data_IF_773134052864
#
_entry.id   IF_773134052864
#
_cell.length_a   1.000
_cell.length_b   1.000
_cell.length_c   1.000
_cell.angle_alpha   90.00
_cell.angle_beta   90.00
_cell.angle_gamma   90.00
#
_symmetry.space_group_name_H-M   'P 1'
#
loop_
_entity.id
_entity.type
_entity.pdbx_description
1 polymer ?
#
# COMPACT_ATOMS: atom_id res chain seq x y z
N UNK A 1 -0.42 50.05 11.82
CA UNK A 1 -0.11 49.08 10.34
C UNK A 1 1.32 48.93 10.36
N UNK A 2 1.40 47.21 10.86
CA UNK A 2 2.71 46.99 10.49
C UNK A 2 3.23 46.76 9.10
N UNK A 3 4.04 47.87 8.74
CA UNK A 3 4.41 48.00 7.54
C UNK A 3 5.25 46.28 6.91
N UNK A 4 4.79 45.46 6.27
CA UNK A 4 5.21 44.62 5.61
C UNK A 4 6.45 44.68 4.60
N UNK A 5 7.64 44.81 5.25
CA UNK A 5 8.99 44.96 4.38
C UNK A 5 9.00 43.83 3.55
N UNK A 6 10.09 44.07 2.10
CA UNK A 6 9.90 42.83 1.59
C UNK A 6 11.05 42.25 1.96
N UNK A 7 12.01 42.28 3.27
CA UNK A 7 12.86 41.64 4.16
C UNK A 7 12.20 40.53 4.70
N UNK A 8 11.51 41.10 5.52
CA UNK A 8 9.93 39.61 6.23
C UNK A 8 9.46 38.93 4.86
N UNK A 9 9.33 39.26 4.31
CA UNK A 9 8.86 38.02 2.80
C UNK A 9 9.83 37.08 2.28
N UNK A 10 10.92 37.76 2.22
CA UNK A 10 12.33 36.99 1.84
C UNK A 10 12.76 36.02 3.01
N UNK A 11 12.98 36.83 4.71
CA UNK A 11 13.13 35.84 5.80
C UNK A 11 11.50 34.76 5.57
N UNK A 12 10.68 34.68 5.79
CA UNK A 12 9.52 34.25 5.85
C UNK A 12 9.63 32.37 4.38
N UNK A 13 10.24 33.30 3.22
CA UNK A 13 10.36 32.01 2.60
C UNK A 13 11.04 31.41 2.65
N UNK A 14 12.27 31.45 3.46
CA UNK A 14 13.42 30.20 3.79
C UNK A 14 12.68 30.12 4.78
N UNK A 15 12.13 30.20 5.81
CA UNK A 15 11.36 29.52 6.98
C UNK A 15 10.28 28.54 6.71
N UNK A 16 9.78 28.80 5.79
CA UNK A 16 8.66 27.80 5.22
C UNK A 16 9.40 27.08 4.58
N UNK A 17 10.43 26.96 3.62
CA UNK A 17 10.93 26.01 2.83
C UNK A 17 11.75 25.39 3.89
N UNK A 18 12.55 25.77 4.78
CA UNK A 18 13.17 24.85 5.97
C UNK A 18 12.22 24.12 6.83
N UNK A 19 11.00 24.29 6.74
CA UNK A 19 10.25 23.61 7.56
C UNK A 19 9.67 22.45 6.77
N UNK A 20 9.08 22.79 4.96
CA UNK A 20 8.94 21.89 4.32
C UNK A 20 10.02 20.93 4.07
N UNK A 21 11.30 21.18 4.17
CA UNK A 21 12.46 19.99 3.71
C UNK A 21 12.28 19.19 5.06
N UNK A 22 12.33 19.61 6.47
CA UNK A 22 12.35 19.11 7.37
C UNK A 22 10.92 18.13 7.54
N UNK A 23 10.08 18.74 7.31
CA UNK A 23 8.93 17.71 7.24
C UNK A 23 9.27 16.98 6.15
N UNK A 24 9.24 16.90 4.91
CA UNK A 24 10.00 15.63 3.72
C UNK A 24 11.04 14.76 4.62
N UNK A 25 11.77 15.15 5.07
CA UNK A 25 12.62 14.43 5.85
C UNK A 25 12.30 13.62 6.43
N UNK A 26 11.14 14.02 7.65
CA UNK A 26 10.94 13.32 8.94
C UNK A 26 9.44 11.98 8.14
N UNK A 27 8.87 12.26 6.84
CA UNK A 27 8.28 11.83 6.25
C UNK A 27 9.41 10.64 5.88
N UNK A 28 10.52 10.61 4.75
CA UNK A 28 11.32 9.98 4.20
C UNK A 28 11.77 9.00 5.14
N UNK A 29 11.79 9.60 6.62
CA UNK A 29 12.53 8.39 7.55
C UNK A 29 11.61 7.58 7.95
N UNK A 30 10.41 7.45 8.29
CA UNK A 30 9.13 6.65 8.88
C UNK A 30 8.86 6.22 7.65
N UNK A 31 8.68 6.28 6.24
CA UNK A 31 8.52 5.30 5.49
C UNK A 31 9.73 4.41 5.19
N UNK A 32 11.06 4.70 5.15
CA UNK A 32 12.41 3.89 5.31
C UNK A 32 12.19 3.60 6.50
N UNK A 33 11.69 3.56 7.70
CA UNK A 33 11.93 2.57 9.07
C UNK A 33 10.79 1.51 8.65
N UNK A 34 9.78 2.18 7.94
CA UNK A 34 8.65 0.75 7.82
C UNK A 34 9.18 -0.07 6.74
N UNK A 35 9.75 0.12 5.63
CA UNK A 35 10.70 -0.72 4.69
C UNK A 35 11.60 -1.70 5.72
N UNK A 36 12.48 -1.16 6.36
CA UNK A 36 13.39 -1.89 6.98
C UNK A 36 12.21 -2.99 7.97
N UNK A 37 11.82 -2.21 8.67
CA UNK A 37 10.99 -3.53 9.55
C UNK A 37 10.63 -4.55 8.65
N UNK A 38 9.64 -4.67 7.83
CA UNK A 38 9.13 -5.21 6.82
C UNK A 38 10.37 -6.25 5.78
N UNK A 39 11.33 -5.61 5.46
CA UNK A 39 12.55 -6.43 5.11
C UNK A 39 13.21 -7.48 6.17
N UNK A 40 13.43 -6.99 7.31
CA UNK A 40 13.88 -8.02 8.62
C UNK A 40 12.89 -8.72 8.70
N UNK A 41 11.65 -9.06 8.55
CA UNK A 41 10.51 -9.94 8.73
C UNK A 41 10.87 -10.99 7.69
N UNK A 42 10.61 -10.51 6.45
CA UNK A 42 11.17 -11.12 5.22
C UNK A 42 12.59 -12.11 4.86
N UNK A 43 13.33 -11.35 5.00
CA UNK A 43 14.69 -12.37 5.78
C UNK A 43 14.68 -13.03 6.64
N UNK A 44 13.81 -12.95 7.92
CA UNK A 44 13.54 -14.05 8.93
C UNK A 44 12.92 -15.34 8.50
N UNK A 45 11.95 -15.10 7.25
CA UNK A 45 11.14 -16.33 7.20
C UNK A 45 12.29 -17.23 6.18
N UNK A 46 13.09 -16.82 5.24
CA UNK A 46 13.68 -17.70 4.36
C UNK A 46 14.59 -18.63 5.21
N UNK A 47 14.82 -18.23 6.11
CA UNK A 47 16.11 -19.50 7.39
C UNK A 47 15.19 -20.60 7.67
N UNK A 48 13.93 -21.01 7.83
CA UNK A 48 13.28 -22.47 8.31
C UNK A 48 12.31 -22.93 7.88
N UNK A 49 12.69 -23.81 6.56
CA UNK A 49 12.20 -24.65 5.58
C UNK A 49 12.97 -25.68 5.56
N UNK A 50 13.17 -26.59 5.91
CA UNK A 50 13.35 -28.14 4.99
C UNK A 50 12.13 -28.85 4.40
N UNK A 51 12.71 -29.96 3.84
CA UNK A 51 11.84 -30.23 2.18
C UNK A 51 11.21 -31.20 2.71
N UNK A 52 9.80 -31.32 1.42
CA UNK A 52 9.10 -32.46 0.87
C UNK A 52 9.11 -33.61 1.28
N UNK A 53 8.64 -34.82 0.92
CA UNK A 53 7.11 -34.88 0.30
C UNK A 53 5.97 -35.50 0.50
N UNK A 54 4.68 -35.15 -0.10
CA UNK A 54 3.60 -36.49 -0.25
C UNK A 54 2.91 -37.14 1.09
N UNK A 55 0.95 -37.30 1.02
CA UNK A 55 0.71 -38.33 -0.27
C UNK A 55 -1.23 -37.54 -0.17
N UNK A 56 -1.83 -37.43 -1.28
CA UNK A 56 -3.03 -37.87 -1.39
C UNK A 56 -4.31 -37.71 -0.65
N UNK A 57 -5.15 -36.62 -1.69
CA UNK A 57 -6.34 -36.63 -1.97
C UNK A 57 -7.81 -36.39 -1.03
N UNK A 58 -8.48 -35.43 -0.87
CA UNK A 58 -9.71 -35.22 -1.43
C UNK A 58 -10.68 -34.01 -1.03
N UNK A 59 -11.14 -33.55 -2.02
CA UNK A 59 -11.73 -31.79 -1.69
C UNK A 59 -11.30 -31.21 -2.07
N UNK A 60 -11.42 -30.41 -3.13
CA UNK A 60 -10.57 -28.89 -3.37
C UNK A 60 -11.49 -27.62 -2.53
N UNK A 61 -10.95 -28.29 -1.83
CA UNK A 61 -10.45 -26.76 -1.19
C UNK A 61 -9.82 -25.77 -1.57
N UNK A 62 -9.71 -24.10 -1.64
CA UNK A 62 -8.19 -23.54 -2.37
C UNK A 62 -7.41 -23.96 -1.45
N UNK A 63 -6.33 -24.81 -1.29
CA UNK A 63 -5.39 -24.94 -0.58
C UNK A 63 -4.42 -23.68 -0.90
N UNK A 64 -4.59 -23.12 0.13
CA UNK A 64 -3.60 -21.55 0.03
C UNK A 64 -2.29 -22.25 0.44
N UNK A 65 -1.98 -22.97 -0.34
CA UNK A 65 -0.43 -23.53 -0.54
C UNK A 65 0.29 -22.93 -0.71
N UNK A 66 0.83 -22.16 0.35
CA UNK A 66 2.05 -20.88 0.45
C UNK A 66 1.83 -19.62 1.14
N UNK A 67 0.95 -19.69 1.70
CA UNK A 67 0.57 -18.35 2.81
C UNK A 67 0.58 -19.07 4.23
N UNK A 68 1.51 -18.56 4.59
CA UNK A 68 1.92 -19.04 5.98
C UNK A 68 0.64 -18.20 6.92
N UNK A 69 -0.23 -18.93 7.99
CA UNK A 69 -1.51 -18.61 8.59
C UNK A 69 -1.03 -17.86 9.34
N UNK A 70 -0.09 -17.49 9.93
CA UNK A 70 0.68 -15.93 10.26
C UNK A 70 0.09 -14.72 10.02
N UNK A 71 0.14 -14.78 8.22
CA UNK A 71 0.14 -13.59 7.57
C UNK A 71 -1.38 -13.32 7.60
N UNK A 72 -2.02 -14.70 7.56
CA UNK A 72 -3.65 -14.76 6.89
C UNK A 72 -4.23 -14.12 8.97
N UNK A 73 -3.53 -14.37 10.05
CA UNK A 73 -4.16 -13.90 11.38
C UNK A 73 -3.65 -12.50 11.50
N UNK A 74 -2.51 -11.78 10.91
CA UNK A 74 -2.04 -10.52 11.25
C UNK A 74 -3.19 -9.53 10.50
N UNK A 75 -3.36 -9.95 8.83
CA UNK A 75 -4.56 -9.26 8.25
C UNK A 75 -5.67 -9.53 8.68
N UNK A 76 -6.03 -10.60 9.40
CA UNK A 76 -7.57 -10.36 9.86
C UNK A 76 -7.75 -9.70 11.24
N UNK A 77 -6.52 -9.84 11.96
CA UNK A 77 -6.80 -8.50 13.12
C UNK A 77 -6.36 -7.24 12.67
N UNK A 78 -5.44 -6.35 12.61
CA UNK A 78 -5.73 -5.29 11.39
C UNK A 78 -7.10 -4.90 10.36
N UNK A 79 -7.73 -6.09 10.07
CA UNK A 79 -8.76 -5.43 9.29
C UNK A 79 -10.24 -5.10 10.61
N UNK A 80 -10.01 -6.70 11.52
CA UNK A 80 -10.93 -6.08 12.53
C UNK A 80 -10.51 -4.17 13.40
N UNK A 81 -9.39 -4.74 13.54
CA UNK A 81 -8.77 -3.21 14.22
C UNK A 81 -9.28 -1.94 13.47
N UNK A 82 -9.35 -2.15 12.34
CA UNK A 82 -9.48 -0.67 11.08
C UNK A 82 -11.28 -0.79 11.13
N UNK A 83 -12.01 -2.03 10.91
CA UNK A 83 -12.96 -1.58 11.56
C UNK A 83 -13.75 -1.77 12.25
N UNK A 84 -13.24 -2.04 13.19
CA UNK A 84 -13.61 -1.95 14.88
C UNK A 84 -15.31 -3.02 15.32
N UNK A 85 -16.42 -2.76 15.25
CA UNK A 85 -17.81 -3.10 15.42
C UNK A 85 -18.20 -3.28 14.06
N UNK A 86 -18.13 -2.66 12.76
CA UNK A 86 -18.67 -2.58 11.80
C UNK A 86 -18.51 -3.76 11.25
N UNK A 87 -19.61 -4.75 11.16
CA UNK A 87 -19.59 -6.47 9.97
C UNK A 87 -19.24 -5.77 8.69
N UNK A 88 -19.09 -6.27 7.38
CA UNK A 88 -19.18 -6.36 5.96
C UNK A 88 -20.72 -7.39 5.84
N UNK A 89 -21.85 -6.83 5.71
CA UNK A 89 -23.22 -7.13 5.21
C UNK A 89 -23.10 -7.70 3.78
N UNK A 90 -22.03 -6.98 3.00
CA UNK A 90 -22.81 -7.36 1.76
C UNK A 90 -21.30 -6.86 0.96
N UNK A 91 -20.78 -7.60 0.38
CA UNK A 91 -20.10 -7.06 -0.37
C UNK A 91 -20.19 -7.08 -2.43
N UNK A 92 -20.82 -6.33 -2.55
CA UNK A 92 -21.23 -6.17 -3.93
C UNK A 92 -20.18 -5.85 -5.13
N UNK A 93 -20.18 -6.90 -6.18
CA UNK A 93 -18.86 -5.61 -7.03
C UNK A 93 -19.70 -4.33 -7.53
N UNK A 94 -18.55 -4.06 -7.08
CA UNK A 94 -19.18 -2.37 -7.76
C UNK A 94 -19.94 -1.99 -9.40
N UNK A 95 -21.27 -1.69 -9.08
CA UNK A 95 -21.64 -1.90 -10.10
C UNK A 95 -21.35 -1.40 -11.67
N UNK A 96 -22.04 -2.70 -11.97
CA UNK A 96 -21.24 -2.69 -13.46
C UNK A 96 -20.34 -1.56 -14.21
N UNK A 97 -18.97 -1.46 -14.26
CA UNK A 97 -18.28 -0.05 -14.86
C UNK A 97 -17.22 0.21 -13.86
N UNK A 98 -17.07 0.24 -12.67
CA UNK A 98 -16.88 0.84 -12.13
C UNK A 98 -15.70 -0.08 -10.63
N UNK A 99 -15.02 -1.18 -11.55
CA UNK A 99 -14.03 -1.97 -11.15
C UNK A 99 -12.63 -1.67 -11.13
N UNK A 100 -12.02 -2.22 -10.17
CA UNK A 100 -10.48 -2.10 -11.23
C UNK A 100 -9.99 -2.87 -12.62
N UNK A 101 -11.16 -4.02 -12.46
CA UNK A 101 -10.62 -4.92 -13.80
C UNK A 101 -11.39 -3.66 -15.11
N UNK A 102 -12.43 -3.14 -14.78
CA UNK A 102 -12.52 -2.21 -16.58
C UNK A 102 -11.81 -1.16 -16.17
N UNK A 103 -11.08 -0.39 -15.80
CA UNK A 103 -10.21 0.52 -15.30
C UNK A 103 -8.71 -0.08 -16.16
N UNK A 104 -8.43 -1.10 -15.46
CA UNK A 104 -7.20 -2.16 -16.20
C UNK A 104 -7.62 -2.47 -17.19
N UNK A 105 -8.64 -2.67 -17.61
CA UNK A 105 -9.36 -3.26 -19.48
C UNK A 105 -8.85 -1.72 -20.06
N UNK A 106 -9.44 -0.97 -19.79
CA UNK A 106 -9.34 0.23 -20.63
C UNK A 106 -7.78 0.79 -20.84
N UNK A 107 -7.25 0.93 -20.21
CA UNK A 107 -5.49 1.18 -19.76
C UNK A 107 -4.58 0.65 -21.11
N UNK A 108 -4.87 -1.11 -20.54
CA UNK A 108 -4.43 -2.12 -21.54
C UNK A 108 -4.73 -1.61 -22.85
N UNK A 109 -6.60 -1.50 -23.50
CA UNK A 109 -6.74 -1.29 -24.79
C UNK A 109 -6.31 0.09 -25.10
N UNK A 110 -6.09 1.11 -24.12
CA UNK A 110 -6.02 2.44 -24.67
C UNK A 110 -4.31 2.92 -24.44
N UNK A 111 -3.20 1.99 -24.03
CA UNK A 111 -1.78 2.09 -24.29
C UNK A 111 -1.18 2.08 -25.52
N UNK A 112 -1.76 1.09 -26.23
CA UNK A 112 -1.54 1.48 -28.12
C UNK A 112 -1.97 2.12 -28.76
N UNK A 113 -2.96 3.27 -28.57
CA UNK A 113 -4.04 4.20 -29.37
C UNK A 113 -2.26 5.08 -29.82
N UNK A 114 -2.57 5.02 -31.18
CA UNK A 114 -1.52 6.49 -31.49
C UNK A 114 -2.16 7.94 -31.06
N UNK A 115 -1.25 8.07 -30.30
CA UNK A 115 -1.31 9.82 -29.50
C UNK A 115 -1.80 10.72 -31.00
N UNK A 116 -3.29 10.99 -31.24
CA UNK A 116 -3.53 12.07 -32.67
C UNK A 116 -2.32 13.36 -32.55
N UNK A 117 -2.05 13.27 -33.78
CA UNK A 117 -1.28 14.28 -34.16
C UNK A 117 -1.84 15.60 -34.04
N UNK A 118 -0.92 16.70 -32.97
CA UNK A 118 -1.32 17.59 -32.69
C UNK A 118 -0.69 18.70 -33.72
#
# INVERSE_FOLDING_TARGET
>A
MKTYTTWDAIGDMFIIYGIVIVVSMLVATVIRGIVIVLSRQAAKAEAKAPAKPAVSTTAAQPAVAGIPQEHIAAISAAVAMMMGAHRIVHIEMASRGFGWTAEARTTHHTSHLPRGSH
#
